data_IF_087963416603
#
_entry.id   IF_087963416603
#
_cell.length_a   1.000
_cell.length_b   1.000
_cell.length_c   1.000
_cell.angle_alpha   90.00
_cell.angle_beta   90.00
_cell.angle_gamma   90.00
#
_symmetry.space_group_name_H-M   'P 1'
#
loop_
_entity.id
_entity.type
_entity.pdbx_description
1 polymer ?
#
# COMPACT_ATOMS: atom_id res chain seq x y z
N UNK A 1 2.56 -1.03 -17.20
CA UNK A 1 2.21 -3.17 -17.46
C UNK A 1 0.70 -2.63 -17.91
N UNK A 2 0.67 -3.53 -19.45
CA UNK A 2 -0.97 -3.29 -19.53
C UNK A 2 -1.37 -4.67 -19.23
N UNK A 3 -1.12 -5.62 -18.31
CA UNK A 3 -1.77 -6.25 -17.43
C UNK A 3 -2.48 -6.11 -16.01
N UNK A 4 -2.16 -4.63 -16.21
CA UNK A 4 -2.77 -4.00 -14.80
C UNK A 4 -3.84 -2.90 -15.44
N UNK A 5 -5.04 -2.71 -14.97
CA UNK A 5 -5.96 -1.51 -15.09
C UNK A 5 -5.74 -0.61 -14.36
N UNK A 6 -6.26 0.47 -14.66
CA UNK A 6 -5.44 2.19 -14.11
C UNK A 6 -5.40 2.00 -12.77
N UNK A 7 -6.37 1.81 -12.12
CA UNK A 7 -6.89 1.51 -10.61
C UNK A 7 -6.18 0.94 -10.08
N UNK A 8 -5.76 -0.58 -10.70
CA UNK A 8 -4.97 -1.59 -10.19
C UNK A 8 -2.74 -1.12 -9.74
N UNK A 9 -3.16 0.04 -10.83
CA UNK A 9 -1.41 0.37 -11.11
C UNK A 9 -1.28 1.73 -9.42
N UNK A 10 -2.62 2.73 -9.87
CA UNK A 10 -2.67 3.34 -8.68
C UNK A 10 -2.90 3.15 -7.28
N UNK A 11 -3.38 1.61 -7.03
CA UNK A 11 -2.91 0.81 -5.73
C UNK A 11 -1.98 0.37 -5.48
N UNK A 12 -0.70 0.16 -6.59
CA UNK A 12 0.33 -0.37 -6.38
C UNK A 12 0.92 0.87 -5.90
N UNK A 13 1.07 1.95 -6.85
CA UNK A 13 1.76 3.04 -6.40
C UNK A 13 1.37 3.59 -4.76
N UNK A 14 0.33 3.60 -4.59
CA UNK A 14 -0.22 3.90 -3.28
C UNK A 14 0.56 3.06 -2.05
N UNK A 15 0.89 1.38 -2.52
CA UNK A 15 1.14 0.63 -1.57
C UNK A 15 2.76 1.12 -1.56
N UNK A 16 3.18 1.28 -2.57
CA UNK A 16 4.61 1.79 -2.66
C UNK A 16 4.91 2.98 -1.66
N UNK A 17 4.52 4.41 -1.95
CA UNK A 17 4.54 5.69 -1.27
C UNK A 17 3.99 5.53 0.11
N UNK A 18 2.65 4.39 0.65
CA UNK A 18 2.45 4.23 2.01
C UNK A 18 3.66 3.16 2.64
N UNK A 19 4.65 2.67 2.12
CA UNK A 19 5.92 1.48 2.62
C UNK A 19 6.81 2.33 2.46
N UNK A 20 7.26 3.72 2.12
CA UNK A 20 8.52 4.36 2.03
C UNK A 20 9.06 4.78 3.64
N UNK A 21 10.06 5.31 3.82
CA UNK A 21 10.20 5.53 5.13
C UNK A 21 11.06 7.37 4.34
N UNK A 22 10.22 8.99 5.04
CA UNK A 22 9.21 9.15 5.53
C UNK A 22 8.01 8.14 4.30
N UNK A 23 6.78 8.37 5.08
CA UNK A 23 5.55 7.83 3.99
C UNK A 23 5.61 9.32 3.54
N UNK A 24 5.52 9.00 2.04
CA UNK A 24 4.41 10.13 1.39
C UNK A 24 4.05 10.11 -0.33
N UNK A 25 2.57 9.96 0.53
CA UNK A 25 1.48 10.23 -0.76
C UNK A 25 1.27 10.90 -1.47
N UNK A 26 1.29 11.26 -2.65
CA UNK A 26 1.18 12.36 -3.35
C UNK A 26 -0.40 12.69 -3.64
N UNK A 27 -0.95 13.82 -3.18
CA UNK A 27 -2.08 14.81 -3.36
C UNK A 27 -2.93 13.90 -4.40
N UNK A 28 -2.28 14.00 -5.97
CA UNK A 28 -2.62 13.55 -6.66
C UNK A 28 -3.04 11.97 -7.07
N UNK A 29 -2.24 11.10 -6.53
CA UNK A 29 -2.59 10.00 -6.43
C UNK A 29 -3.38 9.49 -5.72
N UNK A 30 -3.69 10.25 -4.22
CA UNK A 30 -5.02 9.94 -3.67
C UNK A 30 -6.13 10.78 -3.96
N UNK A 31 -6.75 11.72 -4.76
CA UNK A 31 -7.35 11.93 -5.51
C UNK A 31 -7.42 10.84 -6.63
N UNK A 32 -6.94 10.43 -7.18
CA UNK A 32 -7.37 9.54 -8.26
C UNK A 32 -8.40 8.30 -7.71
N UNK A 33 -7.40 7.62 -6.65
CA UNK A 33 -8.04 6.24 -5.91
C UNK A 33 -9.33 6.88 -5.59
N UNK A 34 -9.74 8.23 -4.74
CA UNK A 34 -11.13 8.48 -4.40
C UNK A 34 -11.93 8.78 -5.34
N UNK A 35 -11.58 8.50 -6.92
CA UNK A 35 -12.74 8.62 -8.25
C UNK A 35 -13.19 7.35 -7.82
N UNK A 36 -12.31 6.14 -7.37
CA UNK A 36 -12.79 4.82 -7.35
C UNK A 36 -12.95 3.38 -6.46
N UNK A 37 -12.61 4.19 -5.47
CA UNK A 37 -12.37 3.26 -4.07
C UNK A 37 -13.51 4.64 -2.90
N UNK A 38 -14.82 4.44 -2.49
CA UNK A 38 -15.17 4.81 -1.48
C UNK A 38 -14.48 5.08 -0.11
N UNK A 39 -14.71 5.80 1.01
CA UNK A 39 -14.08 6.16 2.11
C UNK A 39 -13.85 5.04 2.58
N UNK A 40 -14.46 4.08 2.58
CA UNK A 40 -14.52 2.58 3.48
C UNK A 40 -13.53 1.53 3.24
N UNK A 41 -13.20 1.93 1.57
CA UNK A 41 -12.33 1.13 0.85
C UNK A 41 -10.77 1.57 0.84
N UNK A 42 -10.78 2.82 0.99
CA UNK A 42 -9.46 3.51 0.96
C UNK A 42 -9.49 3.44 2.82
N UNK A 43 -10.00 3.54 3.58
CA UNK A 43 -9.95 2.65 4.89
C UNK A 43 -9.29 1.41 4.58
N UNK A 44 -9.81 0.42 4.21
CA UNK A 44 -9.59 -1.04 4.65
C UNK A 44 -8.04 -0.94 3.58
N UNK A 45 -7.64 -0.89 1.98
CA UNK A 45 -6.53 -0.17 1.81
C UNK A 45 -5.72 -0.24 2.31
N UNK A 46 -5.55 1.32 3.05
CA UNK A 46 -4.11 1.53 3.63
C UNK A 46 -4.22 0.54 5.04
N UNK A 47 -5.06 0.50 5.80
CA UNK A 47 -5.22 -0.92 6.75
C UNK A 47 -4.13 -1.48 6.68
N UNK A 48 -4.65 -2.54 5.41
CA UNK A 48 -4.27 -3.88 4.53
C UNK A 48 -2.41 -3.68 4.76
N UNK A 49 -2.13 -2.70 3.61
CA UNK A 49 -0.98 -1.56 3.81
C UNK A 49 0.05 -1.41 5.04
N UNK A 50 -0.43 -1.24 5.90
CA UNK A 50 0.05 -0.56 7.21
C UNK A 50 0.62 -2.12 8.04
N UNK A 51 -0.51 -3.21 8.15
CA UNK A 51 -0.62 -4.20 9.05
C UNK A 51 0.69 -4.85 8.08
N UNK A 52 0.62 -5.43 7.14
CA UNK A 52 1.95 -6.18 6.66
C UNK A 52 2.78 -5.06 6.44
N UNK A 53 3.19 -3.65 6.35
CA UNK A 53 4.41 -2.94 6.84
C UNK A 53 5.26 -3.01 8.48
N UNK A 54 3.78 -3.49 9.23
CA UNK A 54 4.45 -3.99 10.78
C UNK A 54 4.66 -4.73 10.94
N UNK A 55 4.35 -6.13 10.03
CA UNK A 55 4.65 -7.19 10.05
C UNK A 55 6.00 -7.61 9.38
N UNK A 56 6.21 -7.03 8.46
CA UNK A 56 7.52 -6.83 7.41
C UNK A 56 8.41 -6.21 8.40
N UNK A 57 8.81 -4.99 9.28
CA UNK A 57 8.93 -4.68 9.78
C UNK A 57 9.63 -5.51 11.39
N UNK A 58 8.62 -6.23 11.97
CA UNK A 58 8.90 -6.81 13.19
C UNK A 58 9.78 -8.08 12.41
N UNK A 59 9.64 -8.80 11.62
CA UNK A 59 10.30 -10.09 10.71
C UNK A 59 11.65 -9.65 10.48
N UNK A 60 11.88 -8.48 9.74
CA UNK A 60 13.17 -7.88 9.56
C UNK A 60 13.55 -7.36 10.99
N UNK A 61 13.55 -7.37 12.19
CA UNK A 61 14.13 -6.50 13.55
C UNK A 61 14.46 -8.03 13.96
N UNK A 62 13.15 -9.01 13.76
CA UNK A 62 14.21 -10.15 14.62
C UNK A 62 14.43 -11.41 13.78
N UNK A 63 15.07 -11.09 12.50
CA UNK A 63 15.72 -11.81 11.49
C UNK A 63 14.90 -13.04 11.19
N UNK A 64 13.34 -13.23 11.17
CA UNK A 64 12.45 -14.07 10.91
C UNK A 64 12.65 -14.35 9.28
N UNK A 65 12.91 -15.88 9.06
CA UNK A 65 12.93 -16.52 7.79
C UNK A 65 11.42 -16.83 7.62
N UNK A 66 10.77 -16.89 6.05
CA UNK A 66 10.10 -17.83 5.57
C UNK A 66 9.77 -19.39 5.96
N UNK A 67 8.72 -19.79 6.65
CA UNK A 67 8.83 -21.09 6.78
C UNK A 67 9.08 -21.62 5.39
N UNK A 68 10.07 -22.94 5.40
CA UNK A 68 10.20 -24.44 4.06
C UNK A 68 9.16 -24.36 3.42
#
# INVERSE_FOLDING_TARGET
SELFSDLEKDVLAYTEAMSATPVNVADELYQRLEEHLDPVQMVELTAAIALQNFSARFNRAFQIAPED
#
